data_IF_366425305363
#
_entry.id   IF_366425305363
#
_cell.length_a   1.000
_cell.length_b   1.000
_cell.length_c   1.000
_cell.angle_alpha   90.00
_cell.angle_beta   90.00
_cell.angle_gamma   90.00
#
_symmetry.space_group_name_H-M   'P 1'
#
loop_
_entity.id
_entity.type
_entity.pdbx_description
1 polymer ?
#
# COMPACT_ATOMS: atom_id res chain seq x y z
N UNK A 1 12.76 53.00 72.03
CA UNK A 1 11.75 52.21 71.04
C UNK A 1 12.38 51.95 69.86
N UNK A 2 13.64 51.30 69.58
CA UNK A 2 14.64 50.96 67.97
C UNK A 2 13.39 50.01 67.32
N UNK A 3 13.27 50.37 65.92
CA UNK A 3 12.52 49.86 64.99
C UNK A 3 13.13 48.23 64.62
N UNK A 4 12.49 46.99 64.61
CA UNK A 4 13.24 45.37 63.78
C UNK A 4 13.57 46.18 62.46
N UNK A 5 15.18 45.78 62.14
CA UNK A 5 15.31 45.74 60.83
C UNK A 5 14.93 44.09 59.99
N UNK A 6 13.93 44.14 59.23
CA UNK A 6 13.59 42.98 58.15
C UNK A 6 14.66 42.99 57.44
N UNK A 7 15.20 41.59 57.78
CA UNK A 7 16.40 41.05 56.44
C UNK A 7 15.91 40.39 55.41
N UNK A 8 16.60 40.76 54.55
CA UNK A 8 16.35 40.66 53.02
C UNK A 8 16.05 38.84 52.85
N UNK A 9 14.80 38.09 53.04
CA UNK A 9 15.07 36.33 52.30
C UNK A 9 15.93 36.29 50.94
N UNK A 10 16.97 35.90 51.10
CA UNK A 10 17.71 35.21 49.98
C UNK A 10 16.79 34.36 49.01
N UNK A 11 16.27 34.81 47.49
CA UNK A 11 15.35 34.04 46.70
C UNK A 11 16.71 32.58 46.43
N UNK A 12 16.01 31.58 46.49
CA UNK A 12 16.69 30.65 45.83
C UNK A 12 16.73 30.58 44.55
N UNK A 13 18.27 30.42 44.00
CA UNK A 13 18.80 30.96 42.66
C UNK A 13 18.61 29.19 41.88
N UNK A 14 17.30 29.66 41.11
CA UNK A 14 17.04 28.26 40.00
C UNK A 14 18.16 28.41 39.16
N UNK A 15 19.14 27.40 38.96
CA UNK A 15 20.04 27.03 37.62
C UNK A 15 19.48 27.01 36.79
N UNK A 16 19.79 27.98 35.89
CA UNK A 16 19.22 28.11 34.30
C UNK A 16 20.05 26.41 33.56
N UNK A 17 19.10 25.87 33.61
CA UNK A 17 19.14 24.61 32.77
C UNK A 17 19.84 25.16 31.80
N UNK A 18 20.71 25.21 30.86
CA UNK A 18 21.23 25.70 29.58
C UNK A 18 20.37 24.92 29.02
N UNK A 19 19.22 24.58 27.51
CA UNK A 19 18.89 23.73 27.15
C UNK A 19 19.78 23.56 26.34
N UNK A 20 19.66 22.16 26.18
CA UNK A 20 20.79 21.40 25.14
C UNK A 20 20.62 21.43 24.16
N UNK A 21 21.49 21.27 22.92
CA UNK A 21 20.65 21.60 21.13
C UNK A 21 20.81 20.05 20.89
N UNK A 22 20.42 19.32 21.80
CA UNK A 22 20.27 17.78 21.30
C UNK A 22 18.48 18.24 21.70
N UNK A 23 17.65 18.69 22.21
CA UNK A 23 16.36 18.82 22.39
C UNK A 23 16.08 19.22 21.20
N UNK A 24 16.14 20.44 20.84
CA UNK A 24 15.90 21.19 19.32
C UNK A 24 16.03 20.30 18.12
N UNK A 25 16.75 19.12 18.41
CA UNK A 25 17.24 18.35 16.68
C UNK A 25 16.31 16.89 17.45
N UNK A 26 15.89 16.60 18.13
CA UNK A 26 15.01 15.54 18.76
C UNK A 26 13.49 16.34 17.90
N UNK A 27 12.97 17.22 18.38
CA UNK A 27 11.89 18.35 18.11
C UNK A 27 11.52 18.40 17.14
N UNK A 28 13.13 18.83 15.94
CA UNK A 28 12.99 18.66 14.69
C UNK A 28 12.41 17.29 13.91
N UNK A 29 12.90 16.44 14.39
CA UNK A 29 13.43 15.07 13.89
C UNK A 29 11.37 14.32 14.21
N UNK A 30 10.64 15.34 15.03
CA UNK A 30 9.65 14.71 15.87
C UNK A 30 8.50 15.57 15.10
N UNK A 31 8.67 16.52 14.60
CA UNK A 31 7.99 17.57 13.69
C UNK A 31 8.43 16.94 12.43
N UNK A 32 9.73 16.65 11.67
CA UNK A 32 9.20 16.13 10.33
C UNK A 32 8.68 14.88 10.16
N UNK A 33 8.48 14.12 11.31
CA UNK A 33 7.93 13.08 11.10
C UNK A 33 6.11 12.82 11.38
N UNK A 34 5.94 14.26 12.02
CA UNK A 34 4.41 14.19 11.88
C UNK A 34 3.87 15.16 11.04
N UNK A 35 4.83 16.07 9.98
CA UNK A 35 4.69 16.31 8.86
C UNK A 35 4.71 14.79 7.97
N UNK A 36 5.15 14.07 8.14
CA UNK A 36 5.16 13.12 7.10
C UNK A 36 4.19 12.09 7.08
N UNK A 37 3.06 11.90 8.24
CA UNK A 37 1.95 11.75 8.29
C UNK A 37 1.00 12.39 7.77
N UNK A 38 1.16 13.93 7.76
CA UNK A 38 -0.07 14.66 7.59
C UNK A 38 -0.19 14.76 6.24
N UNK A 39 0.90 14.63 5.66
CA UNK A 39 1.00 15.00 3.82
C UNK A 39 0.22 14.06 3.35
N UNK A 40 -1.22 14.48 2.52
CA UNK A 40 -2.25 13.50 1.43
C UNK A 40 -0.60 13.07 0.46
N UNK A 41 -1.13 11.89 0.58
CA UNK A 41 -0.21 10.61 -0.22
C UNK A 41 -1.11 10.65 -1.22
N UNK A 42 -0.84 10.62 -2.61
CA UNK A 42 -2.10 10.24 -3.38
C UNK A 42 -2.37 8.80 -3.16
N UNK A 43 -3.35 8.54 -3.56
CA UNK A 43 -4.64 6.86 -3.06
C UNK A 43 -3.91 6.23 -3.94
N UNK A 44 -2.99 5.52 -3.95
CA UNK A 44 -1.74 4.51 -4.96
C UNK A 44 -2.40 3.00 -4.68
N UNK A 45 -3.26 2.73 -3.84
CA UNK A 45 -3.81 1.91 -3.21
C UNK A 45 -4.95 1.25 -4.68
N UNK A 46 -6.00 2.42 -4.39
CA UNK A 46 -7.42 1.96 -5.19
C UNK A 46 -7.05 2.31 -6.52
N UNK A 47 -5.70 2.81 -6.76
CA UNK A 47 -5.32 3.16 -8.25
C UNK A 47 -4.67 1.72 -9.41
N UNK A 48 -3.86 1.28 -8.17
CA UNK A 48 -3.39 -0.16 -8.32
C UNK A 48 -4.18 -1.27 -8.55
N UNK A 49 -5.07 -1.20 -7.40
CA UNK A 49 -6.37 -2.18 -7.76
C UNK A 49 -7.44 -2.15 -8.78
N UNK A 50 -7.53 -0.76 -9.36
CA UNK A 50 -8.30 -0.19 -10.64
C UNK A 50 -7.62 -1.25 -11.77
N UNK A 51 -6.54 -0.68 -11.79
CA UNK A 51 -5.46 -1.24 -12.76
C UNK A 51 -5.58 -2.97 -12.86
N UNK A 52 -5.40 -3.41 -11.42
CA UNK A 52 -5.67 -5.01 -11.70
C UNK A 52 -6.74 -5.56 -12.20
N UNK A 53 -7.76 -4.61 -11.79
CA UNK A 53 -9.14 -5.04 -12.25
C UNK A 53 -9.46 -4.75 -13.66
N UNK A 54 -9.06 -3.85 -14.29
CA UNK A 54 -9.45 -3.45 -15.83
C UNK A 54 -8.56 -4.72 -16.52
N UNK A 55 -7.22 -5.04 -15.96
CA UNK A 55 -6.58 -6.08 -16.86
C UNK A 55 -7.07 -7.46 -16.82
N UNK A 56 -7.97 -7.64 -15.59
CA UNK A 56 -8.48 -9.18 -15.29
C UNK A 56 -9.68 -8.97 -16.25
N UNK A 57 -10.50 -7.95 -15.77
CA UNK A 57 -11.49 -7.83 -17.03
C UNK A 57 -11.17 -8.30 -18.21
N UNK A 58 -10.05 -7.44 -19.05
CA UNK A 58 -9.68 -7.66 -20.24
C UNK A 58 -9.19 -8.92 -20.85
N UNK A 59 -8.51 -9.70 -19.49
CA UNK A 59 -8.18 -11.25 -19.87
C UNK A 59 -9.34 -11.92 -20.18
N UNK A 60 -10.11 -12.15 -19.07
CA UNK A 60 -11.43 -12.55 -19.08
C UNK A 60 -12.13 -12.50 -20.37
N UNK A 61 -12.10 -11.63 -20.93
CA UNK A 61 -12.56 -11.30 -22.17
C UNK A 61 -11.74 -11.76 -23.34
N UNK A 62 -10.66 -11.79 -23.52
CA UNK A 62 -10.05 -12.08 -24.53
C UNK A 62 -10.01 -13.76 -24.36
N UNK A 63 -9.82 -14.46 -23.20
CA UNK A 63 -9.88 -15.75 -23.12
C UNK A 63 -11.54 -16.35 -24.07
N UNK A 64 -12.31 -15.38 -23.61
CA UNK A 64 -13.86 -15.90 -23.96
C UNK A 64 -13.40 -15.64 -25.83
N UNK A 65 -13.15 -14.75 -26.48
CA UNK A 65 -13.10 -14.40 -27.28
C UNK A 65 -12.08 -14.29 -28.34
N UNK A 66 -10.81 -15.33 -28.32
CA UNK A 66 -9.45 -15.37 -28.67
C UNK A 66 -8.63 -16.67 -28.61
N UNK A 67 -9.45 -17.63 -27.75
CA UNK A 67 -8.54 -19.06 -27.50
C UNK A 67 -9.15 -20.06 -28.14
N UNK A 68 -8.20 -20.91 -29.13
CA UNK A 68 -8.55 -21.93 -29.62
C UNK A 68 -9.17 -22.88 -28.97
N UNK A 69 -10.28 -23.44 -29.68
CA UNK A 69 -11.25 -24.51 -28.43
C UNK A 69 -10.74 -26.04 -28.88
N UNK A 70 -9.11 -25.44 -28.92
CA UNK A 70 -8.49 -26.94 -28.74
C UNK A 70 -8.44 -27.80 -27.25
N UNK A 71 -8.12 -29.18 -27.21
CA UNK A 71 -7.95 -29.56 -25.64
C UNK A 71 -6.71 -28.69 -24.93
N UNK A 72 -5.62 -28.87 -25.66
CA UNK A 72 -4.14 -27.36 -25.06
C UNK A 72 -4.88 -26.12 -24.82
N UNK A 73 -5.53 -25.41 -25.85
CA UNK A 73 -5.85 -24.09 -25.25
C UNK A 73 -6.81 -23.88 -24.33
N UNK A 74 -7.59 -25.17 -24.26
CA UNK A 74 -8.50 -25.11 -23.21
C UNK A 74 -8.26 -25.19 -21.75
N UNK A 75 -6.91 -26.26 -21.59
CA UNK A 75 -6.12 -26.06 -20.01
C UNK A 75 -5.94 -24.76 -20.26
N UNK A 76 -5.22 -24.34 -20.70
CA UNK A 76 -4.49 -23.08 -21.06
C UNK A 76 -5.12 -21.95 -20.48
N UNK A 77 -6.48 -22.14 -21.04
CA UNK A 77 -7.43 -20.55 -20.61
C UNK A 77 -7.91 -21.31 -19.08
N UNK A 78 -8.39 -22.45 -18.57
CA UNK A 78 -8.90 -22.50 -17.48
C UNK A 78 -7.81 -22.18 -16.13
N UNK A 79 -6.68 -22.24 -16.61
CA UNK A 79 -5.13 -21.89 -15.84
C UNK A 79 -5.37 -20.18 -15.67
N UNK A 80 -5.51 -19.10 -16.79
CA UNK A 80 -5.63 -17.94 -17.05
C UNK A 80 -6.62 -17.28 -16.29
N UNK A 81 -7.95 -18.12 -16.72
CA UNK A 81 -9.20 -17.57 -15.58
C UNK A 81 -8.83 -18.26 -14.32
N UNK A 82 -8.35 -19.12 -13.80
CA UNK A 82 -7.96 -19.25 -12.39
C UNK A 82 -7.26 -18.11 -11.86
N UNK A 83 -6.30 -17.74 -12.13
CA UNK A 83 -5.40 -16.37 -11.98
C UNK A 83 -5.96 -14.82 -11.74
N UNK A 84 -6.77 -14.75 -12.86
CA UNK A 84 -7.87 -13.77 -13.56
C UNK A 84 -8.84 -13.84 -12.07
N UNK A 85 -9.65 -14.47 -11.57
CA UNK A 85 -10.23 -14.60 -10.48
C UNK A 85 -9.94 -14.24 -9.37
N UNK A 86 -8.72 -15.02 -8.82
CA UNK A 86 -7.81 -14.88 -7.63
C UNK A 86 -7.54 -13.01 -8.01
N UNK A 87 -7.41 -12.79 -9.05
CA UNK A 87 -6.82 -11.31 -8.58
C UNK A 87 -7.82 -10.53 -8.97
N UNK A 88 -8.60 -10.53 -9.29
CA UNK A 88 -10.58 -9.88 -9.63
C UNK A 88 -10.78 -10.18 -8.21
N UNK A 89 -10.85 -10.68 -7.43
CA UNK A 89 -11.08 -11.29 -5.91
C UNK A 89 -10.66 -10.19 -5.11
N UNK A 90 -9.18 -10.44 -5.47
CA UNK A 90 -8.25 -9.44 -4.32
C UNK A 90 -8.41 -7.44 -4.72
N UNK A 91 -8.29 -7.30 -6.29
CA UNK A 91 -8.78 -6.05 -6.41
C UNK A 91 -10.35 -5.53 -5.99
N UNK A 92 -10.82 -6.12 -5.73
CA UNK A 92 -12.13 -5.81 -5.09
C UNK A 92 -12.13 -5.81 -3.82
N UNK A 93 -11.55 -6.84 -3.42
CA UNK A 93 -11.19 -6.67 -1.94
C UNK A 93 -10.40 -5.39 -1.47
N UNK A 94 -9.91 -5.00 -2.12
CA UNK A 94 -8.82 -3.79 -2.26
C UNK A 94 -9.66 -2.39 -2.31
N UNK A 95 -10.82 -2.72 -2.82
CA UNK A 95 -11.59 -1.05 -3.93
C UNK A 95 -12.87 -0.93 -2.61
N UNK A 96 -13.18 -2.14 -2.28
CA UNK A 96 -14.09 -2.07 -1.75
C UNK A 96 -14.10 -2.22 -0.14
N UNK A 97 -12.91 -2.86 0.47
CA UNK A 97 -12.49 -2.97 1.41
C UNK A 97 -12.55 -1.78 2.53
N UNK A 98 -12.45 -2.06 3.98
CA UNK A 98 -12.42 -0.92 4.64
C UNK A 98 -10.98 -0.42 4.52
N UNK A 99 -10.26 0.45 4.72
CA UNK A 99 -9.33 1.38 4.77
C UNK A 99 -8.15 0.55 5.77
N UNK A 100 -7.28 -0.09 4.77
CA UNK A 100 -6.31 -1.05 5.67
C UNK A 100 -4.90 -1.62 4.92
N UNK A 101 -4.54 -2.58 5.63
CA UNK A 101 -3.57 -3.02 5.03
C UNK A 101 -3.92 -4.57 4.32
N UNK A 102 -4.43 -4.40 3.39
CA UNK A 102 -4.75 -5.81 2.60
C UNK A 102 -3.81 -6.95 1.65
N UNK A 103 -2.77 -7.39 2.82
CA UNK A 103 -1.73 -7.65 2.23
C UNK A 103 -1.86 -9.16 1.73
N UNK A 104 -3.05 -9.92 1.41
CA UNK A 104 -3.18 -11.29 1.46
C UNK A 104 -3.52 -10.51 -0.31
N UNK A 105 -4.96 -9.53 -0.52
CA UNK A 105 -5.24 -9.30 -1.56
C UNK A 105 -3.74 -8.72 -2.71
N UNK A 106 -3.06 -8.06 -2.33
CA UNK A 106 -2.02 -7.59 -2.62
C UNK A 106 -1.45 -8.91 -3.35
N UNK A 107 -1.04 -9.90 -2.24
CA UNK A 107 -0.44 -11.11 -2.92
C UNK A 107 -1.06 -12.05 -3.81
N UNK A 108 -1.99 -12.12 -3.89
CA UNK A 108 -2.95 -12.83 -4.60
C UNK A 108 -2.66 -12.24 -6.16
N UNK A 109 -2.73 -10.74 -6.05
CA UNK A 109 -2.27 -10.39 -7.42
C UNK A 109 -1.36 -10.39 -7.75
N UNK A 110 -0.11 -10.30 -7.11
CA UNK A 110 1.37 -10.49 -7.36
C UNK A 110 1.64 -11.92 -7.88
N UNK A 111 1.10 -12.97 -7.12
CA UNK A 111 0.94 -14.39 -7.61
C UNK A 111 0.16 -14.51 -9.21
N UNK A 112 -0.68 -13.89 -9.05
CA UNK A 112 -1.14 -14.21 -10.83
C UNK A 112 -0.37 -13.50 -11.65
N UNK A 113 0.50 -12.31 -11.20
CA UNK A 113 1.05 -11.53 -11.96
C UNK A 113 2.48 -12.31 -12.87
N UNK A 114 2.89 -13.19 -11.34
CA UNK A 114 4.22 -14.14 -11.43
C UNK A 114 3.58 -15.03 -12.95
N UNK A 115 2.44 -15.70 -12.51
CA UNK A 115 2.32 -16.78 -12.86
C UNK A 115 1.53 -16.56 -14.32
N UNK A 116 1.37 -15.31 -14.61
CA UNK A 116 1.02 -14.76 -16.20
C UNK A 116 2.80 -14.60 -17.15
N UNK A 117 3.87 -14.14 -16.07
CA UNK A 117 4.72 -13.79 -16.32
C UNK A 117 5.67 -15.31 -17.15
N UNK A 118 5.15 -16.03 -15.75
CA UNK A 118 6.15 -17.66 -15.96
C UNK A 118 5.16 -18.74 -17.40
N UNK A 119 4.19 -18.27 -17.37
CA UNK A 119 2.97 -18.76 -18.48
C UNK A 119 4.08 -18.33 -20.08
N UNK A 120 4.04 -16.68 -19.94
CA UNK A 120 5.07 -16.25 -21.24
C UNK A 120 6.04 -16.49 -21.66
N UNK A 121 6.92 -16.84 -20.58
CA UNK A 121 8.12 -17.25 -20.57
C UNK A 121 8.47 -19.23 -20.80
N UNK A 122 8.14 -19.61 -19.85
CA UNK A 122 8.53 -21.10 -20.04
C UNK A 122 7.18 -21.99 -20.88
N UNK A 123 5.95 -21.36 -20.86
CA UNK A 123 5.38 -22.39 -22.09
C UNK A 123 5.24 -21.10 -23.41
N UNK A 124 5.63 -22.52 -24.21
CA UNK A 124 5.44 -21.62 -25.41
C UNK A 124 4.11 -21.72 -26.13
N UNK A 125 3.61 -20.08 -26.08
CA UNK A 125 2.15 -19.97 -26.29
C UNK A 125 2.56 -19.75 -28.36
N UNK A 126 2.56 -20.91 -28.88
CA UNK A 126 2.04 -20.64 -30.75
C UNK A 126 0.33 -19.66 -30.45
N UNK A 127 0.74 -18.62 -30.80
CA UNK A 127 1.10 -17.95 -31.70
C UNK A 127 2.05 -16.65 -30.62
N UNK A 128 3.37 -16.02 -31.42
CA UNK A 128 3.84 -14.78 -30.70
C UNK A 128 3.10 -14.05 -29.66
N UNK A 129 1.91 -13.22 -29.99
CA UNK A 129 1.15 -12.32 -30.03
C UNK A 129 0.19 -12.71 -28.32
N UNK A 130 0.19 -14.13 -27.93
CA UNK A 130 0.00 -15.13 -27.04
C UNK A 130 0.75 -14.32 -25.82
N UNK A 131 2.17 -14.80 -26.47
CA UNK A 131 3.56 -14.59 -25.34
C UNK A 131 2.90 -12.92 -25.04
N UNK A 132 3.35 -12.06 -25.41
CA UNK A 132 3.41 -10.93 -25.72
C UNK A 132 2.03 -10.07 -24.41
N UNK A 133 0.69 -11.05 -25.48
CA UNK A 133 -0.34 -9.94 -24.07
C UNK A 133 -0.56 -10.79 -22.97
N UNK A 134 0.51 -11.82 -22.82
CA UNK A 134 0.51 -12.41 -21.54
C UNK A 134 1.43 -11.96 -20.44
N UNK A 135 2.85 -11.06 -21.29
CA UNK A 135 3.43 -10.71 -20.62
C UNK A 135 3.09 -9.20 -19.95
N UNK A 136 2.40 -8.58 -21.18
CA UNK A 136 1.95 -7.37 -20.87
C UNK A 136 1.00 -7.48 -19.66
N UNK A 137 0.29 -8.51 -19.36
CA UNK A 137 -1.09 -8.08 -18.29
C UNK A 137 -0.34 -8.92 -17.07
N UNK A 138 0.69 -10.24 -17.39
CA UNK A 138 2.01 -10.24 -16.02
C UNK A 138 2.27 -9.23 -15.48
N UNK A 139 2.80 -8.36 -16.19
CA UNK A 139 3.89 -6.92 -15.86
C UNK A 139 2.66 -6.10 -15.13
N UNK A 140 1.49 -5.89 -16.03
CA UNK A 140 0.35 -4.73 -15.48
C UNK A 140 0.58 -5.13 -14.07
N UNK A 141 -0.24 -6.64 -14.00
CA UNK A 141 -0.71 -6.89 -12.92
C UNK A 141 0.32 -6.91 -11.80
N UNK A 142 1.38 -7.07 -11.86
CA UNK A 142 2.94 -6.21 -10.80
C UNK A 142 2.80 -5.48 -10.53
N UNK A 143 2.15 -4.82 -11.52
CA UNK A 143 2.15 -3.45 -11.15
C UNK A 143 1.43 -2.42 -10.31
N UNK A 144 0.34 -2.98 -10.66
CA UNK A 144 -0.98 -2.65 -9.95
C UNK A 144 -0.88 -3.39 -8.51
N UNK A 145 -0.35 -4.35 -8.15
CA UNK A 145 -0.10 -5.04 -6.82
C UNK A 145 1.08 -4.29 -6.32
N UNK A 146 2.19 -4.39 -6.71
CA UNK A 146 2.89 -3.18 -6.01
C UNK A 146 2.92 -1.55 -5.57
N UNK A 147 1.51 -1.01 -6.86
CA UNK A 147 0.85 0.19 -6.13
C UNK A 147 0.53 0.37 -5.35
N UNK A 148 -0.31 -1.25 -4.98
CA UNK A 148 -1.64 -1.66 -3.82
C UNK A 148 -0.83 -1.61 -2.23
N UNK A 149 0.85 -2.27 -2.62
CA UNK A 149 1.55 -2.47 -1.67
C UNK A 149 2.13 -1.35 -1.08
N UNK A 150 2.31 -0.20 -1.85
CA UNK A 150 3.44 1.39 -1.60
C UNK A 150 2.21 2.27 -0.66
N UNK A 151 1.03 1.86 -1.02
CA UNK A 151 -0.33 3.21 -0.28
C UNK A 151 0.52 2.73 1.52
N UNK A 152 0.34 3.69 2.01
CA UNK A 152 0.82 3.73 3.53
C UNK A 152 -0.58 3.41 4.56
N UNK A 153 -0.83 2.69 5.35
CA UNK A 153 -1.93 2.49 6.15
C UNK A 153 -2.02 3.47 7.32
N UNK A 154 -3.13 4.13 6.80
CA UNK A 154 -4.00 5.06 7.94
C UNK A 154 -4.22 3.96 9.13
N UNK A 155 -3.32 4.47 10.06
CA UNK A 155 -3.18 3.66 11.20
C UNK A 155 -4.31 4.88 11.85
N UNK A 156 -5.86 4.15 12.14
CA UNK A 156 -6.28 5.28 12.88
C UNK A 156 -5.98 5.81 14.06
N UNK A 157 -6.06 7.36 14.14
CA UNK A 157 -5.25 7.96 15.17
C UNK A 157 -6.18 7.42 16.46
N UNK A 158 -5.21 6.96 17.60
CA UNK A 158 -6.56 6.53 19.11
C UNK A 158 -7.05 7.66 18.97
N UNK A 159 -8.16 7.44 19.75
CA UNK A 159 -9.30 8.59 20.10
C UNK A 159 -8.62 9.50 21.41
N UNK A 160 -9.14 10.88 21.35
CA UNK A 160 -8.52 12.21 22.07
C UNK A 160 -8.82 11.45 23.22
N UNK A 161 -7.97 11.15 24.55
CA UNK A 161 -9.11 10.60 26.11
C UNK A 161 -9.55 11.67 26.18
N UNK A 162 -10.85 10.72 26.62
CA UNK A 162 -11.25 11.44 27.37
C UNK A 162 -11.38 12.15 28.45
N UNK A 163 -11.53 13.58 28.37
CA UNK A 163 -11.29 15.05 29.52
C UNK A 163 -13.01 14.73 30.30
N UNK A 164 -12.66 13.73 31.48
CA UNK A 164 -13.46 13.34 32.86
C UNK A 164 -13.66 15.11 32.94
N UNK A 165 -14.29 15.93 32.65
CA UNK A 165 -14.32 16.92 33.60
C UNK A 165 -15.19 17.27 34.70
#
# INVERSE_FOLDING_TARGET
>A
MPQPTAQPTAQPTVPATRPTAELFHYDDRARLASYRRTAPRPPTAPAGAWLALVVSLTVMYAEWAFFPQDLQGQSDANWALGFMMISLAGALRILVGNPGRHLVAVAAILVAGVGFLLRAFLFTADPTWVLVYEGLCGALLLLGGLMSLAAPTLEAAPPPPERWD
#
